data_IF_716130213674
#
_entry.id   IF_716130213674
#
_cell.length_a   1.000
_cell.length_b   1.000
_cell.length_c   1.000
_cell.angle_alpha   90.00
_cell.angle_beta   90.00
_cell.angle_gamma   90.00
#
_symmetry.space_group_name_H-M   'P 1'
#
loop_
_entity.id
_entity.type
_entity.pdbx_description
1 polymer ?
#
# COMPACT_ATOMS: atom_id res chain seq x y z
N UNK A 1 -7.70 -12.85 -11.71
CA UNK A 1 -6.59 -12.77 -10.52
C UNK A 1 -7.97 -11.60 -9.46
N UNK A 2 -7.73 -11.52 -8.31
CA UNK A 2 -8.76 -11.36 -7.19
C UNK A 2 -8.41 -9.59 -7.27
N UNK A 3 -8.94 -8.75 -6.69
CA UNK A 3 -8.20 -7.65 -6.65
C UNK A 3 -7.69 -7.45 -5.13
N UNK A 4 -6.47 -6.88 -5.15
CA UNK A 4 -6.08 -6.86 -4.12
C UNK A 4 -6.37 -5.68 -2.82
N UNK A 5 -6.84 -4.75 -3.45
CA UNK A 5 -7.61 -3.18 -2.70
C UNK A 5 -8.60 -2.75 -3.39
N UNK A 6 -8.94 -2.02 -2.60
CA UNK A 6 -10.89 -1.41 -3.06
C UNK A 6 -10.29 0.03 -4.04
N UNK A 7 -10.83 -0.08 -5.56
CA UNK A 7 -10.27 1.18 -6.00
C UNK A 7 -11.31 1.90 -6.83
N UNK A 8 -11.78 2.95 -7.17
CA UNK A 8 -12.43 3.83 -8.04
C UNK A 8 -11.78 4.23 -9.15
N UNK A 9 -12.96 3.47 -10.28
CA UNK A 9 -12.78 3.94 -11.50
C UNK A 9 -12.83 5.49 -11.86
N UNK A 10 -11.94 5.73 -12.18
CA UNK A 10 -11.34 7.51 -12.87
C UNK A 10 -12.34 7.80 -13.80
N UNK A 11 -12.93 6.92 -14.74
CA UNK A 11 -13.69 7.24 -15.94
C UNK A 11 -15.19 7.29 -15.65
N UNK A 12 -15.54 6.55 -14.92
CA UNK A 12 -16.95 5.97 -14.56
C UNK A 12 -17.12 6.35 -13.29
N UNK A 13 -16.32 6.34 -11.99
CA UNK A 13 -16.63 6.68 -10.51
C UNK A 13 -17.31 5.62 -10.17
N UNK A 14 -17.18 4.22 -10.77
CA UNK A 14 -18.09 3.09 -10.04
C UNK A 14 -16.72 2.73 -8.92
N UNK A 15 -17.08 2.11 -7.91
CA UNK A 15 -16.46 1.16 -6.84
C UNK A 15 -16.08 -0.42 -7.47
N UNK A 16 -15.13 -0.76 -7.24
CA UNK A 16 -14.36 -1.89 -7.12
C UNK A 16 -13.95 -2.49 -5.63
N UNK A 17 -14.65 -3.05 -5.00
CA UNK A 17 -14.16 -3.70 -3.86
C UNK A 17 -13.11 -4.62 -3.76
N UNK A 18 -12.33 -4.80 -2.71
CA UNK A 18 -11.43 -5.88 -2.88
C UNK A 18 -11.93 -7.33 -2.77
N UNK A 19 -11.39 -8.11 -3.54
CA UNK A 19 -11.78 -9.89 -3.60
C UNK A 19 -12.76 -9.94 -4.57
N UNK A 20 -12.92 -8.73 -5.54
CA UNK A 20 -13.65 -8.94 -6.51
C UNK A 20 -12.36 -9.41 -7.69
N UNK A 21 -13.14 -10.88 -8.86
CA UNK A 21 -12.68 -11.55 -9.19
C UNK A 21 -12.55 -11.18 -10.55
N UNK A 22 -11.65 -10.95 -11.10
CA UNK A 22 -11.28 -9.97 -12.94
C UNK A 22 -10.38 -11.30 -13.67
N UNK A 23 -10.90 -11.09 -14.86
CA UNK A 23 -9.93 -11.73 -15.81
C UNK A 23 -9.23 -10.68 -16.07
N UNK A 24 -7.42 -10.93 -15.71
CA UNK A 24 -6.73 -9.95 -16.34
C UNK A 24 -5.89 -10.91 -17.11
N UNK A 25 -5.03 -9.62 -18.32
CA UNK A 25 -3.99 -9.87 -18.74
C UNK A 25 -2.76 -9.72 -17.75
N UNK A 26 -1.51 -10.69 -17.71
CA UNK A 26 -0.55 -10.52 -16.96
C UNK A 26 0.52 -9.94 -17.84
N UNK A 27 1.73 -8.87 -17.83
CA UNK A 27 2.38 -8.44 -18.40
C UNK A 27 3.74 -8.06 -17.62
N UNK A 28 5.01 -8.78 -17.69
CA UNK A 28 6.71 -9.07 -17.04
C UNK A 28 6.86 -6.95 -17.58
N UNK A 29 7.37 -6.32 -16.26
CA UNK A 29 7.63 -5.16 -16.87
C UNK A 29 9.19 -5.33 -16.84
N UNK A 30 9.66 -5.06 -18.33
CA UNK A 30 10.99 -5.03 -18.85
C UNK A 30 11.80 -4.04 -17.86
N UNK A 31 12.85 -4.44 -17.36
CA UNK A 31 13.65 -3.15 -16.54
C UNK A 31 13.78 -2.39 -15.19
N UNK A 32 12.50 -2.97 -14.43
CA UNK A 32 12.36 -2.87 -13.39
C UNK A 32 12.20 -4.35 -12.52
N UNK A 33 13.44 -4.42 -11.90
CA UNK A 33 14.01 -5.47 -10.55
C UNK A 33 13.69 -5.04 -9.37
N UNK A 34 13.05 -4.90 -8.11
CA UNK A 34 13.51 -4.99 -6.67
C UNK A 34 14.22 -6.11 -6.51
N UNK A 35 15.80 -5.78 -5.75
CA UNK A 35 16.38 -7.02 -5.46
C UNK A 35 16.44 -8.69 -6.37
N UNK A 36 16.43 -8.17 -7.59
CA UNK A 36 16.20 -9.38 -8.24
C UNK A 36 14.79 -10.18 -8.48
N UNK A 37 13.64 -9.42 -7.70
CA UNK A 37 12.06 -10.21 -8.22
C UNK A 37 11.25 -9.19 -8.86
N UNK A 38 11.23 -10.21 -10.10
CA UNK A 38 10.14 -9.40 -11.14
C UNK A 38 9.14 -9.00 -10.84
N UNK A 39 8.95 -7.46 -11.76
CA UNK A 39 7.71 -6.81 -11.15
C UNK A 39 6.71 -7.13 -12.24
N UNK A 40 5.10 -7.58 -12.18
CA UNK A 40 3.99 -7.48 -12.69
C UNK A 40 3.04 -6.55 -12.83
N UNK A 41 2.74 -6.35 -14.30
CA UNK A 41 1.72 -5.46 -14.98
C UNK A 41 0.44 -6.22 -14.79
N UNK A 42 -0.71 -5.98 -14.28
CA UNK A 42 -1.70 -6.69 -14.69
C UNK A 42 -2.71 -5.41 -15.17
N UNK A 43 -3.45 -5.66 -16.05
CA UNK A 43 -4.35 -5.10 -17.05
C UNK A 43 -5.74 -5.77 -16.75
N UNK A 44 -7.14 -4.83 -16.63
CA UNK A 44 -8.07 -5.24 -16.32
C UNK A 44 -8.94 -4.00 -16.55
N UNK A 45 -10.56 -5.03 -17.14
CA UNK A 45 -11.20 -3.97 -17.43
C UNK A 45 -12.22 -3.63 -16.53
N UNK A 46 -13.02 -2.62 -16.15
CA UNK A 46 -13.67 -1.78 -15.35
C UNK A 46 -15.39 -2.68 -15.80
N UNK A 47 -16.27 -3.16 -14.78
CA UNK A 47 -17.04 -3.85 -14.81
C UNK A 47 -18.19 -3.04 -15.84
N UNK A 48 -18.42 -1.56 -15.76
CA UNK A 48 -19.69 -0.75 -15.99
C UNK A 48 -18.57 -0.31 -17.19
N UNK A 49 -17.83 0.92 -17.40
CA UNK A 49 -17.33 1.79 -18.49
C UNK A 49 -16.58 0.43 -19.67
N UNK A 50 -16.04 -0.76 -19.38
CA UNK A 50 -14.96 -0.91 -20.16
C UNK A 50 -13.62 -0.59 -20.21
N UNK A 51 -13.33 0.29 -19.85
CA UNK A 51 -12.07 1.01 -19.58
C UNK A 51 -11.04 0.25 -18.83
N UNK A 52 -10.19 0.16 -19.33
CA UNK A 52 -8.64 -0.72 -19.04
C UNK A 52 -7.78 0.22 -17.64
N UNK A 53 -7.71 -0.49 -16.73
CA UNK A 53 -6.68 -0.24 -15.50
C UNK A 53 -6.06 -0.87 -15.18
N UNK A 54 -4.59 -0.37 -14.74
CA UNK A 54 -3.29 -0.99 -14.82
C UNK A 54 -3.17 -0.65 -13.17
N UNK A 55 -2.64 -2.22 -13.07
CA UNK A 55 -1.96 -2.29 -11.54
C UNK A 55 -0.36 -2.93 -11.56
N UNK A 56 0.75 -2.66 -10.87
CA UNK A 56 1.96 -3.66 -10.77
C UNK A 56 1.76 -3.83 -9.61
N UNK A 57 2.69 -4.94 -9.16
CA UNK A 57 3.31 -5.15 -7.71
C UNK A 57 4.36 -4.80 -7.48
N UNK A 58 4.43 -4.23 -6.19
CA UNK A 58 5.59 -3.55 -5.08
C UNK A 58 5.95 -4.75 -3.98
N UNK A 59 7.19 -5.34 -4.40
CA UNK A 59 7.57 -6.02 -3.80
C UNK A 59 8.50 -5.58 -2.58
N UNK A 60 8.30 -4.11 -2.21
CA UNK A 60 9.15 -3.85 -0.96
C UNK A 60 8.03 -3.04 0.06
N UNK A 61 7.19 -3.40 -0.15
CA UNK A 61 5.69 -3.03 0.65
C UNK A 61 4.90 -4.33 0.57
N UNK A 62 5.21 -5.37 -0.04
CA UNK A 62 4.44 -6.03 -0.45
C UNK A 62 2.63 -6.01 -0.68
N UNK A 63 2.42 -5.07 -1.36
CA UNK A 63 0.81 -4.33 -1.93
C UNK A 63 1.50 -4.27 -3.30
N UNK A 64 0.04 -3.57 -4.27
CA UNK A 64 0.41 -3.32 -5.24
C UNK A 64 -0.07 -1.94 -5.17
N UNK A 65 0.54 -1.11 -6.50
CA UNK A 65 0.30 0.42 -6.48
C UNK A 65 -0.82 0.41 -8.13
N UNK A 66 -1.49 1.54 -7.89
CA UNK A 66 -2.06 1.48 -9.28
C UNK A 66 -1.72 2.76 -10.06
N UNK A 67 -1.20 2.24 -11.29
CA UNK A 67 -0.61 2.92 -12.67
C UNK A 67 -1.13 3.69 -13.31
N UNK A 68 -2.79 3.47 -13.51
CA UNK A 68 -3.21 4.20 -14.65
C UNK A 68 -4.66 3.60 -14.21
N UNK A 69 -5.98 4.65 -14.62
CA UNK A 69 -7.33 4.04 -14.96
C UNK A 69 -8.17 3.91 -13.24
N UNK A 70 -7.39 4.05 -12.75
CA UNK A 70 -8.06 4.24 -11.39
C UNK A 70 -7.34 4.82 -9.71
N UNK A 71 -8.18 5.32 -9.16
CA UNK A 71 -7.50 5.58 -7.73
C UNK A 71 -7.83 4.41 -6.58
N UNK A 72 -6.58 4.08 -5.83
CA UNK A 72 -6.99 3.85 -4.69
C UNK A 72 -8.37 4.61 -4.03
N UNK A 73 -8.91 3.61 -3.35
CA UNK A 73 -9.76 4.29 -1.86
C UNK A 73 -8.64 4.55 -0.57
N UNK A 74 -8.95 5.64 -0.04
CA UNK A 74 -8.45 6.34 0.95
C UNK A 74 -8.97 5.67 2.37
N UNK A 75 -7.92 4.63 3.03
CA UNK A 75 -7.97 3.93 4.52
C UNK A 75 -7.58 5.18 5.47
N UNK A 76 -8.57 5.66 6.34
CA UNK A 76 -7.70 6.32 6.86
C UNK A 76 -6.55 5.79 7.95
N UNK A 77 -7.17 4.58 8.26
CA UNK A 77 -5.93 3.68 9.48
C UNK A 77 -4.82 3.63 9.04
N UNK A 78 -4.85 3.67 7.67
CA UNK A 78 -3.41 3.51 6.26
C UNK A 78 -2.44 4.49 7.18
N UNK A 79 -2.85 5.81 6.98
CA UNK A 79 -2.19 7.30 7.58
C UNK A 79 -1.85 7.22 9.14
N UNK A 80 -2.57 6.63 9.80
CA UNK A 80 -2.71 6.11 11.59
C UNK A 80 -1.18 5.29 11.47
N UNK A 81 -1.79 4.43 11.08
CA UNK A 81 -0.46 3.43 11.04
C UNK A 81 1.08 3.95 10.93
N UNK A 82 1.07 4.39 9.21
CA UNK A 82 2.14 5.36 8.96
C UNK A 82 2.19 5.97 10.03
N UNK A 83 2.14 7.37 10.50
CA UNK A 83 1.96 7.90 11.59
C UNK A 83 2.94 7.00 13.20
N UNK A 84 1.97 6.29 13.28
CA UNK A 84 2.31 5.48 14.25
C UNK A 84 3.76 4.73 14.16
N UNK A 85 3.91 4.04 13.06
CA UNK A 85 5.20 3.67 12.61
C UNK A 85 6.46 4.67 12.82
N UNK A 86 6.11 6.20 12.15
CA UNK A 86 7.19 7.09 12.38
C UNK A 86 7.78 7.39 13.80
N UNK A 87 6.59 7.71 14.38
CA UNK A 87 6.81 8.00 15.79
C UNK A 87 7.65 7.00 16.94
N UNK A 88 7.39 5.75 16.27
CA UNK A 88 7.52 4.48 17.00
C UNK A 88 9.48 5.13 16.87
N UNK A 89 9.52 4.79 15.06
CA UNK A 89 11.18 5.29 14.76
C UNK A 89 11.70 6.11 15.50
N UNK A 90 11.07 7.46 15.66
CA UNK A 90 11.47 8.68 16.53
C UNK A 90 12.24 8.17 17.48
N UNK A 91 10.72 7.39 18.32
CA UNK A 91 11.55 7.28 20.35
C UNK A 91 12.45 6.21 20.10
N UNK A 92 12.06 5.35 19.06
CA UNK A 92 13.71 4.30 18.99
C UNK A 92 14.85 4.69 18.89
N UNK A 93 14.94 5.53 17.80
CA UNK A 93 16.38 6.07 17.66
C UNK A 93 16.76 6.94 18.57
N UNK A 94 16.14 7.86 19.61
CA UNK A 94 15.67 8.77 20.80
C UNK A 94 16.50 7.87 21.53
N UNK A 95 16.00 6.49 21.83
CA UNK A 95 16.69 5.44 22.74
C UNK A 95 17.60 4.40 22.73
N UNK A 96 18.22 4.68 21.50
CA UNK A 96 19.83 4.20 20.92
C UNK A 96 20.49 4.81 20.91
N UNK A 97 21.36 4.40 22.63
CA UNK A 97 22.42 5.02 23.32
C UNK A 97 22.23 5.38 24.74
N UNK A 98 21.07 5.79 25.17
CA UNK A 98 20.66 6.30 26.54
C UNK A 98 19.68 5.41 27.21
N UNK A 99 19.92 4.58 27.70
CA UNK A 99 18.99 3.50 28.68
C UNK A 99 18.74 4.12 29.70
N UNK A 100 19.10 5.21 30.33
CA UNK A 100 18.13 6.53 31.01
C UNK A 100 16.83 6.83 30.59
N UNK A 101 16.76 7.15 28.94
CA UNK A 101 15.72 7.64 28.45
C UNK A 101 14.66 6.70 27.92
N UNK A 102 15.16 6.09 27.87
CA UNK A 102 13.88 4.79 27.74
C UNK A 102 13.13 4.43 28.70
N UNK A 103 13.54 4.18 30.07
CA UNK A 103 13.16 3.85 31.58
C UNK A 103 12.21 5.32 31.79
N UNK A 104 13.13 6.64 31.19
CA UNK A 104 12.12 8.38 31.29
C UNK A 104 10.87 8.17 30.57
N UNK A 105 10.84 7.32 29.47
CA UNK A 105 9.74 7.32 28.52
C UNK A 105 8.72 6.50 29.28
N UNK A 106 9.02 5.22 29.72
CA UNK A 106 8.19 4.11 30.17
C UNK A 106 7.73 4.80 31.10
N UNK A 107 7.98 5.43 32.35
CA UNK A 107 7.25 5.65 33.29
C UNK A 107 6.28 7.08 33.02
N UNK A 108 6.95 7.79 32.04
CA UNK A 108 5.84 8.68 31.80
C UNK A 108 4.62 8.33 30.95
N UNK A 109 4.68 7.25 30.16
CA UNK A 109 3.68 6.63 29.40
C UNK A 109 2.90 5.87 30.70
N UNK A 110 3.45 5.19 31.28
CA UNK A 110 2.37 4.46 32.52
C UNK A 110 1.84 5.73 33.75
N UNK A 111 1.95 6.83 33.40
CA UNK A 111 1.48 7.92 34.34
C UNK A 111 0.76 8.58 33.39
N UNK A 112 0.46 8.42 32.54
CA UNK A 112 -0.61 8.97 31.04
C UNK A 112 -1.62 8.27 31.36
#
# INVERSE_FOLDING_TARGET
MMLPMSIRCNTCGNWIYRGTKFNSRKEDVIGETNLGIQIFRFYFKCTKCSGEMMIKTDPQNSDYVVEAGATRNFEPWQAEDDEAEKSRRKRESEEIGDAMKSLENRASDSKR
#
